data_IF_864127014473
#
_entry.id   IF_864127014473
#
_cell.length_a   1.000
_cell.length_b   1.000
_cell.length_c   1.000
_cell.angle_alpha   90.00
_cell.angle_beta   90.00
_cell.angle_gamma   90.00
#
_symmetry.space_group_name_H-M   'P 1'
#
loop_
_entity.id
_entity.type
_entity.pdbx_description
1 polymer ?
#
# COMPACT_ATOMS: atom_id res chain seq x y z
N UNK A 1 60.68 -19.05 86.59
CA UNK A 1 60.78 -20.45 85.80
C UNK A 1 59.73 -20.51 84.67
N UNK A 2 59.73 -20.46 83.56
CA UNK A 2 58.98 -21.36 82.45
C UNK A 2 57.32 -20.84 82.77
N UNK A 3 56.68 -20.41 81.36
CA UNK A 3 56.80 -20.42 79.99
C UNK A 3 55.21 -19.46 79.49
N UNK A 4 55.28 -18.84 78.75
CA UNK A 4 54.54 -18.73 77.60
C UNK A 4 53.49 -19.52 77.21
N UNK A 5 52.26 -19.11 77.13
CA UNK A 5 51.46 -18.37 76.05
C UNK A 5 50.38 -18.27 76.63
N UNK A 6 49.30 -16.98 75.92
CA UNK A 6 47.94 -17.09 76.19
C UNK A 6 46.89 -17.34 75.00
N UNK A 7 45.93 -17.58 75.03
CA UNK A 7 44.60 -17.25 74.25
C UNK A 7 42.89 -17.50 74.72
N UNK A 8 42.53 -16.42 74.53
CA UNK A 8 41.31 -16.41 75.18
C UNK A 8 40.32 -17.37 74.38
N UNK A 9 39.04 -17.01 75.18
CA UNK A 9 37.86 -18.21 74.97
C UNK A 9 37.24 -17.26 73.43
N UNK A 10 36.53 -18.25 72.82
CA UNK A 10 35.57 -17.82 71.46
C UNK A 10 34.57 -16.98 71.97
N UNK A 11 33.98 -15.71 71.43
CA UNK A 11 32.51 -15.47 71.55
C UNK A 11 32.11 -15.88 70.01
N UNK A 12 30.53 -16.67 70.42
CA UNK A 12 30.36 -17.23 69.51
C UNK A 12 28.99 -16.52 69.05
N UNK A 13 29.31 -15.22 68.61
CA UNK A 13 28.22 -14.18 67.35
C UNK A 13 27.70 -15.14 66.45
N UNK A 14 26.56 -15.55 66.16
CA UNK A 14 25.93 -16.12 64.96
C UNK A 14 25.60 -14.83 64.14
N UNK A 15 26.87 -14.48 62.99
CA UNK A 15 26.51 -13.61 62.44
C UNK A 15 25.89 -14.30 60.89
N UNK A 16 24.60 -14.39 60.14
CA UNK A 16 24.25 -14.89 58.98
C UNK A 16 24.98 -13.99 57.77
N UNK A 17 25.70 -14.63 56.99
CA UNK A 17 25.87 -14.22 55.77
C UNK A 17 26.49 -15.16 54.58
N UNK A 18 25.78 -14.89 53.55
CA UNK A 18 25.89 -15.18 52.48
C UNK A 18 26.30 -16.96 52.03
N UNK A 19 25.23 -17.46 51.30
CA UNK A 19 24.93 -18.01 50.21
C UNK A 19 24.20 -18.36 49.14
N UNK A 20 24.39 -17.62 47.85
CA UNK A 20 23.35 -17.22 46.84
C UNK A 20 22.45 -18.32 46.82
N UNK A 21 21.64 -17.65 46.24
CA UNK A 21 20.65 -18.27 45.40
C UNK A 21 19.75 -17.24 44.61
N UNK A 22 20.03 -16.89 43.58
CA UNK A 22 19.56 -16.18 42.39
C UNK A 22 17.80 -15.86 43.09
N UNK A 23 17.44 -14.25 42.96
CA UNK A 23 16.33 -13.57 42.90
C UNK A 23 16.25 -13.42 41.51
N UNK A 24 15.21 -14.23 40.72
CA UNK A 24 14.67 -13.73 39.63
C UNK A 24 13.30 -13.07 40.22
N UNK A 25 13.86 -11.90 39.79
CA UNK A 25 12.71 -10.49 39.92
C UNK A 25 11.17 -11.62 38.99
N UNK A 26 10.10 -11.90 40.23
CA UNK A 26 9.07 -11.53 39.83
C UNK A 26 8.37 -10.92 38.84
N UNK A 27 8.22 -11.20 37.29
CA UNK A 27 7.89 -10.93 36.42
C UNK A 27 6.45 -10.15 36.78
N UNK A 28 6.24 -8.61 37.18
CA UNK A 28 5.35 -8.41 37.71
C UNK A 28 4.12 -8.18 36.81
N UNK A 29 2.74 -8.28 36.88
CA UNK A 29 1.43 -8.03 36.17
C UNK A 29 1.64 -7.12 35.11
N UNK A 30 1.21 -7.25 33.62
CA UNK A 30 0.61 -6.59 32.81
C UNK A 30 0.39 -5.24 33.33
N UNK A 31 1.31 -4.18 33.12
CA UNK A 31 0.48 -2.72 32.83
C UNK A 31 -0.61 -2.58 31.87
N UNK A 32 -1.64 -2.27 32.84
CA UNK A 32 -2.89 -2.85 32.70
C UNK A 32 -3.06 -1.14 31.58
N UNK A 33 -3.65 -1.36 30.41
CA UNK A 33 -3.70 -0.28 29.33
C UNK A 33 -5.00 0.32 29.92
N UNK A 34 -4.69 1.69 30.36
CA UNK A 34 -5.90 2.88 30.64
C UNK A 34 -7.24 1.83 29.52
N UNK A 35 -8.77 1.84 30.68
CA UNK A 35 -9.71 1.42 29.67
C UNK A 35 -9.95 2.87 28.49
N UNK A 36 -9.89 2.22 27.35
CA UNK A 36 -10.50 3.28 26.40
C UNK A 36 -11.66 3.76 26.27
N UNK A 37 -12.07 4.79 27.06
CA UNK A 37 -13.80 5.83 26.79
C UNK A 37 -13.87 5.63 25.55
N UNK A 38 -14.79 4.79 25.50
CA UNK A 38 -15.56 4.30 23.28
C UNK A 38 -16.92 4.64 23.93
N UNK A 39 -17.64 5.64 22.70
CA UNK A 39 -18.89 5.78 22.60
C UNK A 39 -19.09 4.79 22.05
N UNK A 40 -18.57 3.45 21.62
CA UNK A 40 -19.47 2.48 21.15
C UNK A 40 -17.83 1.67 20.31
N UNK A 41 -18.48 0.52 19.77
CA UNK A 41 -17.63 -0.15 18.71
C UNK A 41 -18.28 -0.85 17.83
N UNK A 42 -17.88 -1.15 15.96
CA UNK A 42 -18.24 -1.20 15.06
C UNK A 42 -17.01 -3.00 14.94
N UNK A 43 -18.09 -3.92 14.83
CA UNK A 43 -16.89 -5.03 14.33
C UNK A 43 -17.40 -5.20 12.68
N UNK A 44 -16.17 -5.53 11.90
CA UNK A 44 -16.33 -5.49 10.75
C UNK A 44 -15.24 -6.70 9.83
N UNK A 45 -15.99 -7.24 8.51
CA UNK A 45 -14.51 -7.75 7.78
C UNK A 45 -13.78 -6.57 7.01
N UNK A 46 -12.67 -6.28 7.23
CA UNK A 46 -11.89 -5.47 6.61
C UNK A 46 -11.56 -6.04 4.90
N UNK A 47 -12.10 -4.84 4.02
CA UNK A 47 -12.18 -5.61 2.80
C UNK A 47 -10.70 -5.72 2.22
N UNK A 48 -9.43 -5.48 2.65
CA UNK A 48 -8.45 -5.29 2.25
C UNK A 48 -7.47 -6.71 2.62
N UNK A 49 -7.46 -7.34 4.22
CA UNK A 49 -7.02 -8.25 5.11
C UNK A 49 -8.06 -9.45 5.15
N UNK A 50 -9.30 -9.22 4.61
CA UNK A 50 -10.19 -10.14 4.35
C UNK A 50 -10.41 -10.77 5.99
N UNK A 51 -10.45 -10.40 7.67
CA UNK A 51 -10.13 -10.18 8.07
C UNK A 51 -11.09 -9.72 9.28
N UNK A 52 -11.34 -10.34 10.63
CA UNK A 52 -12.57 -9.61 11.18
C UNK A 52 -11.65 -8.65 11.83
N UNK A 53 -12.17 -7.10 12.23
CA UNK A 53 -11.60 -5.98 12.70
C UNK A 53 -12.29 -5.35 14.18
N UNK A 54 -12.43 -4.81 14.55
CA UNK A 54 -13.57 -3.90 15.47
C UNK A 54 -12.72 -2.71 16.01
N UNK A 55 -14.09 -1.41 15.50
CA UNK A 55 -13.32 0.14 15.95
C UNK A 55 -13.78 0.62 16.84
N UNK A 56 -13.01 0.65 17.91
CA UNK A 56 -13.61 1.40 18.88
C UNK A 56 -13.44 3.29 18.24
N UNK A 57 -14.66 4.18 18.50
CA UNK A 57 -15.05 5.04 18.48
C UNK A 57 -14.44 6.37 20.13
N UNK A 58 -13.25 6.60 19.62
CA UNK A 58 -12.61 6.85 21.10
C UNK A 58 -12.30 8.62 21.30
N UNK A 59 -13.34 9.37 20.18
CA UNK A 59 -12.80 10.76 20.07
C UNK A 59 -14.64 11.17 20.29
N UNK A 60 -14.27 12.47 21.63
CA UNK A 60 -15.95 13.03 21.65
C UNK A 60 -16.78 13.60 20.51
N UNK A 61 -15.92 13.81 19.80
CA UNK A 61 -16.63 14.25 18.44
C UNK A 61 -17.69 13.31 17.48
N UNK A 62 -17.38 11.92 18.27
CA UNK A 62 -18.66 10.78 17.43
C UNK A 62 -19.78 11.14 18.39
N UNK A 63 -20.55 11.31 17.32
CA UNK A 63 -22.10 11.06 17.41
C UNK A 63 -22.77 10.14 17.45
N UNK A 64 -23.92 9.89 17.87
CA UNK A 64 -24.53 8.53 17.77
C UNK A 64 -24.95 8.11 15.89
N UNK A 65 -25.35 9.29 15.42
CA UNK A 65 -25.49 9.31 14.22
C UNK A 65 -24.31 8.79 13.34
N UNK A 66 -23.19 9.66 13.57
CA UNK A 66 -22.01 9.39 12.89
C UNK A 66 -21.29 7.98 13.37
N UNK A 67 -21.39 7.85 14.22
CA UNK A 67 -21.07 6.08 14.31
C UNK A 67 -21.58 5.56 13.69
N UNK A 68 -23.34 5.34 13.56
CA UNK A 68 -23.73 4.60 13.02
C UNK A 68 -23.69 4.21 11.32
N UNK A 69 -23.64 5.67 10.33
CA UNK A 69 -23.01 6.03 9.70
C UNK A 69 -21.75 5.31 9.47
N UNK A 70 -20.49 5.57 9.83
CA UNK A 70 -19.60 5.07 9.52
C UNK A 70 -19.33 3.62 9.23
N UNK A 71 -20.30 3.02 11.05
CA UNK A 71 -20.50 1.74 11.01
C UNK A 71 -21.12 0.71 9.71
N UNK A 72 -21.81 1.29 9.19
CA UNK A 72 -22.85 1.18 8.04
C UNK A 72 -22.14 1.00 7.29
N UNK A 73 -21.42 2.35 6.80
CA UNK A 73 -20.60 2.15 5.41
C UNK A 73 -19.07 1.29 5.69
N UNK A 74 -18.73 0.69 6.86
CA UNK A 74 -17.77 -0.17 7.10
C UNK A 74 -18.74 -1.80 7.03
N UNK A 75 -20.15 -1.77 6.86
CA UNK A 75 -21.12 -3.13 6.67
C UNK A 75 -20.19 -3.90 8.15
N UNK A 76 -20.07 -3.43 8.75
CA UNK A 76 -19.93 -3.53 9.92
C UNK A 76 -21.48 -3.97 11.14
N UNK A 77 -21.16 -4.39 12.26
CA UNK A 77 -22.59 -4.60 12.97
C UNK A 77 -22.28 -3.26 14.73
N UNK A 78 -22.60 -2.65 14.76
CA UNK A 78 -22.59 -1.38 15.83
C UNK A 78 -23.07 -2.44 16.89
N UNK A 79 -22.21 -1.73 18.22
CA UNK A 79 -22.33 -2.10 19.65
C UNK A 79 -22.05 -0.60 20.19
N UNK A 80 -22.94 0.15 20.32
CA UNK A 80 -23.11 1.24 21.25
C UNK A 80 -22.61 1.00 22.67
N UNK A 81 -21.79 2.32 22.96
CA UNK A 81 -21.25 2.29 24.39
C UNK A 81 -20.57 1.27 25.35
N UNK A 82 -20.10 0.54 23.98
CA UNK A 82 -19.34 -0.97 24.14
C UNK A 82 -18.26 -1.17 23.50
N UNK A 83 -16.95 -0.90 24.24
CA UNK A 83 -15.78 -1.14 23.96
C UNK A 83 -15.09 -2.48 22.51
N UNK A 84 -14.38 -2.09 22.07
CA UNK A 84 -13.75 -3.92 21.62
C UNK A 84 -13.15 -4.53 22.66
N UNK A 85 -13.31 -5.89 22.65
CA UNK A 85 -12.78 -6.66 23.11
C UNK A 85 -12.85 -8.05 22.68
N UNK A 86 -11.46 -8.47 22.58
CA UNK A 86 -11.28 -10.05 22.23
C UNK A 86 -10.28 -10.45 23.17
N UNK A 87 -10.49 -11.92 23.39
CA UNK A 87 -9.60 -12.81 24.23
C UNK A 87 -8.28 -12.67 23.48
N UNK A 88 -8.15 -12.63 22.22
CA UNK A 88 -6.60 -12.84 21.85
C UNK A 88 -6.99 -11.55 20.65
N UNK A 89 -5.46 -10.52 20.58
CA UNK A 89 -5.41 -10.11 19.74
C UNK A 89 -3.93 -9.70 19.52
N UNK A 90 -3.82 -9.46 17.54
CA UNK A 90 -2.62 -9.33 17.18
C UNK A 90 -1.63 -7.81 17.62
N UNK A 91 -2.91 -6.87 18.16
CA UNK A 91 -2.81 -5.61 18.55
C UNK A 91 -3.62 -5.10 18.73
N UNK A 92 -3.41 -3.42 18.92
CA UNK A 92 -4.87 -2.02 17.94
C UNK A 92 -3.69 -1.08 17.33
N UNK A 93 -4.64 -0.48 16.52
CA UNK A 93 -4.07 1.00 16.12
C UNK A 93 -4.88 2.20 16.18
N UNK A 94 -4.07 3.29 16.86
CA UNK A 94 -4.36 4.36 17.13
C UNK A 94 -4.36 5.24 15.81
N UNK A 95 -5.57 5.42 15.62
CA UNK A 95 -5.46 6.37 14.13
C UNK A 95 -5.78 8.06 14.86
N UNK A 96 -4.90 8.94 15.05
CA UNK A 96 -4.86 10.24 15.36
C UNK A 96 -4.83 11.10 14.09
N UNK A 97 -5.71 11.32 13.55
CA UNK A 97 -4.91 12.20 12.20
C UNK A 97 -5.84 13.91 12.62
N UNK A 98 -4.63 14.63 12.37
CA UNK A 98 -5.39 16.46 12.56
C UNK A 98 -6.29 16.71 11.99
N UNK A 99 -7.57 17.35 12.49
CA UNK A 99 -9.04 17.43 12.09
C UNK A 99 -10.05 16.05 11.68
N UNK A 100 -9.79 15.16 11.99
CA UNK A 100 -10.57 13.44 12.01
C UNK A 100 -10.71 13.12 13.14
N UNK A 101 -11.89 12.33 13.51
CA UNK A 101 -12.71 12.22 14.41
C UNK A 101 -11.39 10.72 14.98
N UNK A 102 -10.73 10.85 16.16
CA UNK A 102 -10.00 9.76 16.43
C UNK A 102 -10.57 8.20 16.20
N UNK A 103 -10.24 7.15 15.81
CA UNK A 103 -10.68 5.96 16.16
C UNK A 103 -9.75 5.36 16.54
N UNK A 104 -10.18 3.95 17.05
CA UNK A 104 -8.71 2.68 17.49
C UNK A 104 -8.85 1.04 17.07
N UNK A 105 -8.18 1.07 16.05
CA UNK A 105 -8.74 -0.98 15.74
C UNK A 105 -8.22 -1.61 16.50
N UNK A 106 -8.81 -2.32 17.07
CA UNK A 106 -8.50 -3.60 17.09
C UNK A 106 -8.27 -4.82 16.38
N UNK A 107 -7.16 -5.79 16.45
CA UNK A 107 -6.99 -7.21 15.20
C UNK A 107 -7.02 -8.25 16.08
N UNK A 108 -8.24 -8.93 16.08
CA UNK A 108 -8.11 -9.80 16.81
C UNK A 108 -7.68 -11.25 16.46
N UNK A 109 -7.13 -11.89 16.87
CA UNK A 109 -6.32 -13.27 16.59
C UNK A 109 -5.23 -13.87 16.98
N UNK A 110 -4.32 -14.97 16.96
CA UNK A 110 -3.53 -15.60 18.05
C UNK A 110 -2.16 -16.21 16.83
N UNK A 111 -2.76 -15.47 15.61
CA UNK A 111 -1.33 -16.42 14.54
C UNK A 111 -0.19 -15.00 14.35
N UNK A 112 0.83 -15.16 15.00
CA UNK A 112 1.80 -14.65 14.99
C UNK A 112 2.52 -14.31 13.65
N UNK A 113 2.04 -15.17 12.71
CA UNK A 113 2.52 -14.77 11.33
C UNK A 113 1.88 -13.21 10.77
N UNK A 114 0.52 -12.66 11.28
CA UNK A 114 -0.02 -12.29 10.81
C UNK A 114 0.21 -10.44 11.23
N UNK A 115 1.52 -10.41 12.13
CA UNK A 115 1.77 -9.20 13.61
C UNK A 115 2.22 -8.19 12.51
N UNK A 116 3.52 -8.36 11.39
CA UNK A 116 3.94 -7.69 10.94
C UNK A 116 3.06 -7.14 9.76
N UNK A 117 2.09 -7.65 9.11
CA UNK A 117 0.97 -7.07 8.32
C UNK A 117 -0.05 -6.01 8.30
N UNK A 118 -0.14 -6.49 9.87
CA UNK A 118 -1.16 -6.25 11.05
C UNK A 118 -0.76 -4.61 11.31
N UNK A 119 0.48 -4.67 11.09
CA UNK A 119 1.55 -3.39 11.95
C UNK A 119 1.61 -2.56 10.65
N UNK A 120 1.66 -2.76 9.63
CA UNK A 120 2.01 -2.76 7.73
C UNK A 120 0.69 -1.96 7.49
N UNK A 121 -0.68 -2.66 8.16
CA UNK A 121 -1.99 -2.12 7.85
C UNK A 121 -2.06 -0.87 8.48
N UNK A 122 -1.82 -1.17 9.90
CA UNK A 122 -2.22 0.24 11.03
C UNK A 122 -1.13 1.65 10.29
N UNK A 123 -0.11 1.33 10.26
CA UNK A 123 0.86 2.35 10.13
C UNK A 123 1.10 3.22 8.61
N UNK A 124 0.99 2.62 7.78
CA UNK A 124 0.86 2.52 6.54
C UNK A 124 -0.42 3.29 5.72
N UNK A 125 -1.44 2.21 5.55
CA UNK A 125 -2.72 2.16 5.23
C UNK A 125 -3.50 3.20 6.07
N UNK A 126 -3.43 2.52 7.31
CA UNK A 126 -4.42 3.73 8.39
C UNK A 126 -3.64 4.88 8.60
N UNK A 127 -2.48 5.13 8.66
CA UNK A 127 -1.42 6.22 9.06
C UNK A 127 -1.67 6.08 10.73
N UNK A 128 -1.93 5.20 11.33
CA UNK A 128 -2.24 4.98 12.44
C UNK A 128 -0.56 4.91 13.28
N UNK A 129 -0.59 4.91 15.17
CA UNK A 129 0.30 4.26 15.81
C UNK A 129 0.21 2.97 16.08
N UNK A 130 0.79 2.06 15.54
CA UNK A 130 0.41 0.22 16.13
C UNK A 130 1.04 0.05 17.44
N UNK A 131 0.05 -0.38 18.13
CA UNK A 131 0.43 -0.95 19.88
C UNK A 131 0.47 -2.30 19.57
N UNK A 132 1.79 -3.30 19.71
CA UNK A 132 1.47 -4.62 19.62
C UNK A 132 1.21 -5.48 20.64
N UNK A 133 0.55 -6.70 20.73
CA UNK A 133 0.00 -7.53 21.14
C UNK A 133 1.59 -8.34 22.21
N UNK A 134 1.79 -8.72 23.36
CA UNK A 134 2.53 -9.67 23.60
C UNK A 134 3.37 -10.57 22.77
N UNK A 135 2.35 -11.20 21.93
CA UNK A 135 2.36 -11.91 20.60
C UNK A 135 3.30 -11.50 19.52
N UNK A 136 2.55 -9.61 19.61
CA UNK A 136 3.60 -9.34 18.40
C UNK A 136 4.56 -8.56 18.60
N UNK A 137 4.86 -8.22 19.85
CA UNK A 137 6.02 -7.49 20.69
C UNK A 137 6.96 -8.72 20.51
N UNK A 138 7.27 -9.77 20.93
CA UNK A 138 8.36 -10.39 19.89
C UNK A 138 8.66 -10.17 18.12
N UNK A 139 7.57 -10.66 17.48
CA UNK A 139 7.47 -10.61 16.55
C UNK A 139 8.69 -9.62 15.91
N UNK A 140 8.06 -8.43 16.52
CA UNK A 140 8.89 -6.95 16.04
C UNK A 140 10.81 -6.65 16.33
N UNK A 141 11.34 -8.45 17.15
CA UNK A 141 12.49 -8.17 17.54
C UNK A 141 13.84 -8.93 16.59
N UNK A 142 12.49 -9.97 15.68
CA UNK A 142 13.44 -10.37 14.70
C UNK A 142 13.63 -9.72 13.43
N UNK A 143 15.22 -9.06 13.41
CA UNK A 143 14.98 -8.56 12.46
C UNK A 143 15.64 -9.38 11.26
N UNK A 144 15.28 -10.74 11.10
CA UNK A 144 16.02 -11.46 10.37
C UNK A 144 15.54 -13.18 10.11
N UNK A 145 14.45 -13.27 10.26
CA UNK A 145 13.30 -14.43 9.76
C UNK A 145 12.89 -14.19 8.52
N UNK A 146 13.44 -14.57 7.46
CA UNK A 146 12.93 -14.61 6.50
C UNK A 146 11.35 -14.84 6.15
N UNK A 147 10.10 -14.44 5.69
CA UNK A 147 8.99 -14.45 5.99
C UNK A 147 8.91 -15.33 4.84
N UNK A 148 7.83 -16.62 5.31
CA UNK A 148 7.18 -17.53 4.17
C UNK A 148 6.16 -16.52 3.58
N UNK A 149 6.31 -16.65 2.08
CA UNK A 149 5.51 -16.20 0.95
C UNK A 149 4.35 -15.27 1.27
N UNK A 150 3.77 -14.25 0.58
CA UNK A 150 2.88 -13.00 0.39
C UNK A 150 1.76 -13.42 0.98
N UNK A 151 1.44 -14.71 1.47
CA UNK A 151 0.10 -14.65 2.43
C UNK A 151 0.33 -13.98 3.55
N UNK A 152 1.61 -13.90 4.23
CA UNK A 152 1.82 -12.65 5.60
C UNK A 152 0.80 -11.38 4.81
N UNK A 153 1.32 -10.71 4.30
CA UNK A 153 0.49 -9.40 3.46
C UNK A 153 -0.95 -9.30 3.59
N UNK A 154 -1.64 -10.20 3.01
CA UNK A 154 -2.72 -10.29 2.15
C UNK A 154 -2.66 -10.02 1.14
N UNK A 155 -1.53 -9.54 0.28
CA UNK A 155 -1.48 -8.82 -0.65
C UNK A 155 -0.30 -9.82 -1.89
N UNK A 156 -0.72 -10.03 -3.16
CA UNK A 156 0.44 -10.76 -3.75
C UNK A 156 1.80 -9.88 -4.32
N UNK A 157 2.33 -10.58 -4.05
CA UNK A 157 4.14 -9.86 -3.89
C UNK A 157 3.95 -8.81 -5.62
N UNK A 158 4.47 -8.03 -5.67
CA UNK A 158 4.44 -7.22 -7.22
C UNK A 158 5.09 -8.06 -8.26
N UNK A 159 4.63 -8.16 -9.34
CA UNK A 159 5.35 -8.45 -10.18
C UNK A 159 5.23 -7.58 -10.96
N UNK A 160 6.70 -7.13 -11.71
CA UNK A 160 7.12 -6.10 -12.69
C UNK A 160 6.30 -6.37 -14.45
N UNK A 161 6.29 -5.65 -15.01
CA UNK A 161 5.43 -5.40 -15.98
C UNK A 161 6.30 -6.02 -16.97
N UNK A 162 5.13 -7.03 -18.09
CA UNK A 162 6.04 -8.09 -19.22
C UNK A 162 5.33 -7.46 -20.14
N UNK A 163 6.27 -7.31 -21.68
CA UNK A 163 5.19 -7.17 -22.52
C UNK A 163 5.48 -8.48 -23.68
N UNK A 164 3.63 -8.44 -23.49
CA UNK A 164 3.04 -10.31 -23.64
C UNK A 164 2.89 -10.04 -25.71
N UNK A 165 3.56 -10.36 -26.49
CA UNK A 165 3.29 -10.49 -27.65
C UNK A 165 1.97 -11.82 -28.00
N UNK A 166 1.23 -11.83 -28.74
CA UNK A 166 0.46 -12.99 -29.08
C UNK A 166 -0.24 -12.66 -30.61
N UNK A 167 -0.54 -14.27 -31.13
CA UNK A 167 -1.15 -13.89 -32.85
C UNK A 167 -2.41 -13.06 -32.42
N UNK A 168 -3.12 -12.46 -33.85
CA UNK A 168 -4.15 -12.59 -33.33
C UNK A 168 -5.33 -13.54 -33.09
N UNK A 169 -5.99 -12.88 -32.68
CA UNK A 169 -7.91 -13.97 -32.96
C UNK A 169 -7.95 -14.34 -34.19
N UNK A 170 -8.94 -15.41 -34.18
CA UNK A 170 -9.04 -15.56 -35.63
C UNK A 170 -10.33 -14.71 -36.16
N UNK A 171 -9.66 -14.29 -37.09
CA UNK A 171 -11.02 -12.85 -37.50
C UNK A 171 -10.71 -11.15 -37.48
N UNK A 172 -9.72 -11.41 -36.48
CA UNK A 172 -9.17 -10.01 -36.34
C UNK A 172 -7.89 -9.53 -37.31
N UNK A 173 -7.91 -8.55 -37.12
CA UNK A 173 -6.37 -8.07 -38.21
C UNK A 173 -5.09 -8.51 -37.43
N UNK A 174 -4.02 -8.28 -38.22
CA UNK A 174 -2.73 -8.53 -37.73
C UNK A 174 -2.66 -7.34 -37.01
N UNK A 175 -1.35 -7.39 -36.09
CA UNK A 175 -1.39 -7.13 -34.69
C UNK A 175 -0.01 -5.79 -35.48
N UNK A 176 -0.42 -4.70 -34.53
CA UNK A 176 0.85 -3.65 -34.88
C UNK A 176 2.36 -4.04 -35.14
N UNK A 177 2.55 -4.74 -34.25
CA UNK A 177 4.03 -5.62 -34.46
C UNK A 177 4.70 -5.79 -35.78
N UNK A 178 6.34 -5.97 -35.77
CA UNK A 178 6.68 -6.05 -37.21
C UNK A 178 6.59 -7.75 -37.46
N UNK A 179 6.21 -8.65 -36.18
CA UNK A 179 5.81 -9.98 -36.60
C UNK A 179 4.45 -10.19 -36.68
N UNK A 180 3.28 -9.03 -37.31
CA UNK A 180 1.97 -9.11 -37.16
C UNK A 180 1.51 -9.89 -35.95
N UNK A 181 2.28 -9.57 -34.64
CA UNK A 181 1.88 -9.87 -33.27
C UNK A 181 0.92 -8.45 -32.10
N UNK A 182 -0.04 -9.01 -31.52
CA UNK A 182 -0.42 -7.93 -30.79
C UNK A 182 0.43 -7.85 -29.72
N UNK A 183 0.95 -6.75 -29.02
CA UNK A 183 1.78 -7.05 -28.21
C UNK A 183 1.30 -5.79 -27.16
N UNK A 184 0.72 -6.08 -25.76
CA UNK A 184 0.30 -5.67 -24.87
C UNK A 184 1.07 -5.84 -23.39
N UNK A 185 1.42 -4.78 -23.00
CA UNK A 185 1.69 -5.02 -21.75
C UNK A 185 0.82 -5.60 -20.35
N UNK A 186 1.69 -6.22 -19.17
CA UNK A 186 0.31 -6.95 -18.76
C UNK A 186 1.36 -6.05 -17.44
N UNK A 187 0.43 -4.69 -17.84
CA UNK A 187 0.74 -3.77 -16.36
C UNK A 187 -0.27 -2.91 -16.08
N UNK A 188 -1.10 -2.21 -15.00
CA UNK A 188 -2.15 -1.76 -14.49
C UNK A 188 -2.04 -0.42 -15.13
N UNK A 189 -1.06 0.33 -16.27
CA UNK A 189 -0.65 1.20 -17.00
C UNK A 189 -1.31 0.78 -18.38
N UNK A 190 -1.27 -0.07 -18.77
CA UNK A 190 -0.54 -0.71 -19.79
C UNK A 190 -2.43 -0.98 -20.88
N UNK A 191 -2.28 -0.92 -22.37
CA UNK A 191 -3.46 -1.17 -23.08
C UNK A 191 -2.77 -1.91 -24.40
N UNK A 192 -4.02 -2.69 -24.83
CA UNK A 192 -3.98 -3.41 -26.48
C UNK A 192 -3.93 -2.83 -27.26
N UNK A 193 -4.33 -2.94 -28.31
CA UNK A 193 -4.48 -2.27 -29.55
C UNK A 193 -6.25 -1.43 -29.59
N UNK A 194 -6.40 -0.67 -30.61
CA UNK A 194 -7.74 0.00 -30.26
C UNK A 194 -8.55 -0.91 -30.53
N UNK A 195 -9.67 -1.08 -29.93
CA UNK A 195 -10.72 -2.57 -31.03
C UNK A 195 -10.62 -3.33 -30.33
N UNK A 196 -9.60 -3.49 -29.83
CA UNK A 196 -9.80 -5.30 -29.21
C UNK A 196 -9.52 -5.65 -27.97
N UNK A 197 -9.64 -6.80 -27.21
CA UNK A 197 -9.98 -6.53 -25.53
C UNK A 197 -8.13 -6.84 -25.08
N UNK A 198 -8.59 -5.85 -23.64
CA UNK A 198 -6.79 -6.30 -22.91
C UNK A 198 -6.68 -7.62 -22.82
N UNK A 199 -7.70 -8.75 -22.04
CA UNK A 199 -8.14 -9.76 -21.18
C UNK A 199 -7.57 -11.03 -22.13
N UNK A 200 -7.75 -10.60 -23.20
CA UNK A 200 -7.13 -11.55 -24.66
C UNK A 200 -5.60 -11.99 -24.92
N UNK A 201 -4.79 -10.26 -24.13
CA UNK A 201 -3.46 -10.17 -25.10
C UNK A 201 -2.46 -10.10 -23.60
N UNK A 202 -3.28 -10.04 -22.71
CA UNK A 202 -2.14 -9.82 -21.20
C UNK A 202 -3.12 -10.59 -20.13
N UNK A 203 -2.34 -10.78 -19.48
CA UNK A 203 -2.57 -11.44 -17.79
C UNK A 203 -3.35 -10.55 -17.00
N UNK A 204 -4.09 -10.59 -16.33
CA UNK A 204 -4.74 -9.87 -15.49
C UNK A 204 -4.35 -10.10 -13.41
N UNK A 205 -3.79 -11.66 -13.65
CA UNK A 205 -3.12 -11.86 -12.77
C UNK A 205 -2.25 -10.80 -11.94
N UNK A 206 -0.96 -10.73 -13.33
CA UNK A 206 0.07 -9.78 -12.77
C UNK A 206 -0.48 -8.58 -12.72
N UNK A 207 -1.33 -8.20 -13.25
CA UNK A 207 -1.90 -6.72 -13.20
C UNK A 207 -2.38 -6.50 -11.55
N UNK A 208 -3.45 -7.80 -11.10
CA UNK A 208 -3.82 -7.76 -9.84
C UNK A 208 -2.62 -7.69 -8.67
N UNK A 209 -1.17 -7.75 -9.48
CA UNK A 209 -0.36 -8.17 -8.29
C UNK A 209 0.24 -6.11 -8.07
N UNK A 210 0.20 -5.81 -9.45
CA UNK A 210 0.62 -4.11 -9.04
C UNK A 210 -0.35 -3.33 -8.78
N UNK A 211 -1.29 -3.81 -8.74
CA UNK A 211 -3.17 -3.18 -8.02
C UNK A 211 -3.62 -3.84 -6.93
N UNK A 212 -3.44 -4.19 -6.05
CA UNK A 212 -4.22 -5.14 -5.89
C UNK A 212 -5.45 -4.61 -5.50
N UNK A 213 -6.66 -5.96 -5.96
CA UNK A 213 -7.91 -5.47 -6.19
C UNK A 213 -8.70 -5.77 -5.00
N UNK A 214 -9.87 -5.64 -4.56
CA UNK A 214 -10.67 -6.06 -4.07
C UNK A 214 -12.23 -6.05 -4.53
N UNK A 215 -13.48 -6.53 -4.37
CA UNK A 215 -14.54 -6.23 -4.44
C UNK A 215 -15.22 -5.62 -3.66
N UNK A 216 -15.79 -4.53 -4.25
CA UNK A 216 -16.52 -3.07 -3.69
C UNK A 216 -17.85 -3.17 -4.55
N UNK A 217 -19.07 -2.71 -3.88
CA UNK A 217 -20.24 -2.54 -4.87
C UNK A 217 -20.42 -0.89 -5.45
N UNK A 218 -20.33 -1.37 -7.07
CA UNK A 218 -21.16 -0.01 -7.05
C UNK A 218 -21.79 1.10 -7.03
N UNK A 219 -21.83 2.23 -7.44
CA UNK A 219 -23.07 2.87 -7.15
C UNK A 219 -23.86 2.38 -7.06
N UNK A 220 -24.98 2.87 -6.20
CA UNK A 220 -26.63 2.14 -5.98
C UNK A 220 -27.47 2.53 -7.49
N UNK A 221 -27.97 1.94 -8.00
CA UNK A 221 -28.54 1.62 -9.37
C UNK A 221 -29.84 2.84 -9.08
N UNK A 222 -29.86 3.36 -10.36
CA UNK A 222 -31.20 4.50 -10.71
C UNK A 222 -32.64 3.88 -10.46
N UNK A 223 -33.12 4.59 -9.73
CA UNK A 223 -34.31 4.13 -9.53
C UNK A 223 -35.53 4.43 -11.25
N UNK A 224 -34.66 5.55 -12.02
CA UNK A 224 -35.27 5.53 -13.16
C UNK A 224 -34.33 4.81 -14.88
N UNK A 225 -34.67 4.46 -15.84
CA UNK A 225 -33.73 3.95 -16.40
C UNK A 225 -33.31 5.04 -17.64
N UNK A 226 -32.19 5.55 -18.03
CA UNK A 226 -31.08 6.65 -18.39
C UNK A 226 -32.03 7.07 -19.67
N UNK A 227 -32.86 8.28 -19.76
CA UNK A 227 -33.32 8.50 -21.25
C UNK A 227 -32.39 8.97 -22.21
N UNK A 228 -31.37 9.37 -21.67
CA UNK A 228 -29.97 8.97 -22.92
C UNK A 228 -29.63 7.90 -23.68
N UNK A 229 -29.96 6.66 -23.39
CA UNK A 229 -29.81 5.55 -24.01
C UNK A 229 -30.84 5.42 -25.41
N UNK A 230 -31.36 6.60 -25.55
CA UNK A 230 -32.54 6.77 -26.82
C UNK A 230 -31.57 7.58 -27.48
N UNK A 231 -30.62 8.21 -26.96
CA UNK A 231 -29.98 8.99 -27.99
C UNK A 231 -28.80 8.47 -28.66
N UNK A 232 -28.44 8.30 -30.02
CA UNK A 232 -28.17 7.20 -30.80
C UNK A 232 -26.49 8.27 -30.81
N UNK A 233 -26.29 9.58 -30.69
CA UNK A 233 -25.04 10.32 -30.38
C UNK A 233 -24.08 9.84 -29.02
N UNK A 234 -25.05 9.76 -28.25
CA UNK A 234 -24.87 9.40 -26.55
C UNK A 234 -24.25 8.14 -26.49
N UNK A 235 -25.44 6.79 -26.83
CA UNK A 235 -24.88 5.34 -27.64
C UNK A 235 -23.60 5.39 -28.09
N UNK A 236 -23.21 6.03 -29.03
CA UNK A 236 -22.21 5.98 -30.12
C UNK A 236 -21.28 6.13 -29.31
N UNK A 237 -20.88 7.40 -28.16
CA UNK A 237 -20.13 7.92 -27.72
C UNK A 237 -19.97 6.92 -26.08
N UNK A 238 -21.18 6.35 -25.71
CA UNK A 238 -20.77 5.54 -24.90
C UNK A 238 -19.79 4.08 -25.12
N UNK A 239 -20.29 3.92 -25.97
CA UNK A 239 -19.89 2.87 -27.28
C UNK A 239 -18.53 3.18 -27.30
N UNK A 240 -17.64 3.75 -27.74
CA UNK A 240 -16.77 4.21 -27.96
C UNK A 240 -15.77 4.15 -26.71
N UNK A 241 -16.31 5.08 -25.67
CA UNK A 241 -15.77 4.77 -24.19
C UNK A 241 -15.13 3.29 -23.28
N UNK A 242 -16.90 2.77 -24.03
CA UNK A 242 -16.17 1.25 -23.51
C UNK A 242 -15.02 0.49 -23.85
N UNK A 243 -15.07 0.44 -25.60
CA UNK A 243 -14.25 0.15 -25.79
C UNK A 243 -12.36 0.42 -25.62
N UNK A 244 -12.50 1.51 -25.32
CA UNK A 244 -11.23 1.95 -24.90
C UNK A 244 -10.95 1.92 -23.63
N UNK A 245 -12.07 1.25 -22.66
CA UNK A 245 -11.46 0.66 -21.32
C UNK A 245 -11.34 -0.74 -21.22
N UNK A 246 -12.13 -1.26 -22.36
CA UNK A 246 -11.94 -2.78 -22.77
C UNK A 246 -10.46 -2.82 -23.03
N UNK A 247 -9.88 -2.05 -23.78
CA UNK A 247 -8.83 -2.63 -24.44
C UNK A 247 -7.67 -2.35 -23.21
N UNK A 248 -7.93 -1.83 -22.01
CA UNK A 248 -6.40 -1.16 -21.23
C UNK A 248 -7.04 -2.14 -19.73
N UNK A 249 -6.04 -2.83 -18.98
CA UNK A 249 -6.04 -3.15 -17.57
C UNK A 249 -7.04 -2.50 -16.65
N UNK A 250 -7.64 -2.06 -16.86
CA UNK A 250 -9.05 -1.50 -15.81
C UNK A 250 -9.98 -2.65 -16.41
N UNK A 251 -9.88 -3.22 -16.93
CA UNK A 251 -10.91 -4.70 -16.78
C UNK A 251 -10.73 -5.80 -15.94
N UNK A 252 -9.54 -5.71 -15.31
CA UNK A 252 -8.89 -6.91 -14.56
C UNK A 252 -9.66 -6.90 -13.10
N UNK A 253 -10.14 -4.98 -13.05
CA UNK A 253 -10.78 -5.15 -11.59
C UNK A 253 -12.16 -4.50 -11.83
N UNK A 254 -12.55 -4.37 -13.10
CA UNK A 254 -13.99 -3.66 -13.27
C UNK A 254 -14.93 -4.37 -14.51
N UNK A 255 -14.31 -5.23 -15.02
CA UNK A 255 -15.25 -6.07 -15.35
C UNK A 255 -15.82 -7.44 -14.69
N UNK A 256 -17.09 -8.24 -14.91
CA UNK A 256 -17.30 -9.16 -14.24
C UNK A 256 -16.47 -10.59 -14.85
N UNK A 257 -16.20 -10.65 -15.95
CA UNK A 257 -15.85 -11.72 -16.78
C UNK A 257 -14.35 -11.48 -16.22
N UNK A 258 -13.47 -10.72 -15.84
CA UNK A 258 -12.28 -10.79 -15.56
C UNK A 258 -11.60 -10.54 -13.74
N UNK A 259 -13.13 -10.13 -12.74
CA UNK A 259 -12.96 -9.68 -11.43
C UNK A 259 -13.32 -11.47 -10.81
N UNK A 260 -12.28 -11.98 -10.29
CA UNK A 260 -12.57 -13.22 -9.56
C UNK A 260 -14.07 -12.80 -8.52
N UNK A 261 -13.79 -11.78 -7.42
CA UNK A 261 -14.60 -11.81 -6.29
C UNK A 261 -15.40 -10.89 -6.86
N UNK A 262 -15.83 -10.42 -8.06
CA UNK A 262 -16.69 -9.40 -8.53
C UNK A 262 -15.85 -8.53 -8.62
N UNK A 263 -16.61 -7.20 -9.43
CA UNK A 263 -15.87 -6.10 -9.91
C UNK A 263 -15.50 -4.70 -8.81
N UNK A 264 -14.65 -3.86 -8.70
CA UNK A 264 -14.56 -3.00 -7.69
C UNK A 264 -14.97 -1.64 -8.33
N UNK A 265 -15.60 -1.07 -7.63
CA UNK A 265 -16.49 0.39 -7.29
C UNK A 265 -17.56 0.53 -8.42
N UNK A 266 -16.91 0.03 -9.94
CA UNK A 266 -18.07 0.28 -11.45
C UNK A 266 -17.33 -1.02 -11.98
N UNK A 267 -18.07 -0.41 -13.36
CA UNK A 267 -17.80 -2.24 -14.41
C UNK A 267 -18.57 -2.07 -15.65
N UNK A 268 -17.60 -2.13 -16.05
CA UNK A 268 -18.10 -1.84 -17.43
C UNK A 268 -19.10 -2.75 -18.64
N UNK A 269 -19.45 -4.06 -18.10
CA UNK A 269 -20.35 -4.97 -18.42
C UNK A 269 -21.77 -5.26 -17.58
N UNK A 270 -21.93 -3.74 -16.95
CA UNK A 270 -23.20 -3.49 -16.24
C UNK A 270 -24.18 -3.53 -17.24
N UNK A 271 -25.45 -3.85 -17.27
CA UNK A 271 -26.43 -3.26 -17.81
C UNK A 271 -26.94 -1.71 -17.66
N UNK A 272 -27.80 -1.54 -18.88
CA UNK A 272 -28.14 -0.36 -18.85
C UNK A 272 -26.94 0.78 -19.38
N UNK A 273 -26.77 1.68 -18.60
CA UNK A 273 -26.03 2.72 -18.92
C UNK A 273 -24.78 2.52 -17.35
N UNK A 274 -23.74 1.75 -18.21
CA UNK A 274 -22.79 1.66 -17.10
C UNK A 274 -22.17 2.32 -16.35
N UNK A 275 -22.53 3.70 -16.91
CA UNK A 275 -21.88 4.70 -16.13
C UNK A 275 -22.32 5.25 -15.08
N UNK A 276 -23.81 4.54 -14.63
CA UNK A 276 -24.41 4.72 -13.52
C UNK A 276 -23.99 3.87 -12.43
N UNK A 277 -22.87 2.82 -13.07
CA UNK A 277 -22.23 2.36 -11.49
C UNK A 277 -21.11 3.10 -10.80
N UNK A 278 -20.60 4.21 -11.36
CA UNK A 278 -19.43 4.79 -10.98
C UNK A 278 -20.28 5.97 -9.56
N UNK A 279 -19.21 6.19 -8.68
CA UNK A 279 -19.46 7.21 -7.86
C UNK A 279 -18.57 8.43 -8.29
N UNK A 280 -19.32 9.37 -8.30
CA UNK A 280 -18.83 10.97 -8.34
C UNK A 280 -17.52 11.17 -8.63
N UNK A 281 -17.01 10.75 -7.71
CA UNK A 281 -15.39 10.82 -7.23
C UNK A 281 -14.69 9.54 -8.78
N UNK A 282 -15.30 8.69 -8.69
CA UNK A 282 -14.86 7.70 -10.11
C UNK A 282 -14.79 8.72 -11.07
N UNK A 283 -16.21 8.82 -11.49
CA UNK A 283 -16.03 10.34 -12.93
C UNK A 283 -15.37 11.09 -12.85
N UNK A 284 -15.16 11.71 -11.82
CA UNK A 284 -14.00 13.36 -11.49
C UNK A 284 -12.60 12.03 -12.18
N UNK A 285 -12.29 11.34 -11.29
CA UNK A 285 -10.88 10.24 -12.21
C UNK A 285 -11.14 10.86 -13.88
N UNK A 286 -12.04 10.41 -14.23
CA UNK A 286 -11.85 9.85 -16.06
C UNK A 286 -12.42 11.47 -16.14
N UNK A 287 -12.88 12.51 -16.02
CA UNK A 287 -12.58 13.71 -15.81
C UNK A 287 -11.64 14.81 -15.62
N UNK A 288 -10.19 13.96 -15.38
CA UNK A 288 -9.11 14.63 -14.92
C UNK A 288 -9.27 16.06 -13.93
N UNK A 289 -10.25 16.05 -13.38
CA UNK A 289 -10.49 16.77 -11.90
C UNK A 289 -10.11 16.12 -10.96
N UNK A 290 -9.47 14.43 -10.63
CA UNK A 290 -8.72 14.09 -9.31
C UNK A 290 -7.51 13.74 -10.08
N UNK A 291 -6.60 13.62 -9.36
CA UNK A 291 -5.11 13.10 -9.71
C UNK A 291 -4.97 11.71 -9.80
N UNK A 292 -4.68 11.50 -10.84
CA UNK A 292 -4.38 9.94 -10.50
C UNK A 292 -2.58 9.71 -11.06
N UNK A 293 -1.72 10.46 -10.93
CA UNK A 293 -0.90 10.40 -11.66
C UNK A 293 0.02 8.99 -10.71
N UNK A 294 -0.18 8.42 -9.59
CA UNK A 294 -0.46 7.85 -8.58
C UNK A 294 -0.12 6.04 -9.92
N UNK A 295 -1.26 6.09 -10.51
CA UNK A 295 -1.21 4.76 -10.94
C UNK A 295 0.08 4.44 -12.29
N UNK A 296 1.08 5.56 -12.57
CA UNK A 296 2.11 5.64 -13.68
C UNK A 296 1.06 5.58 -14.91
N UNK A 297 2.36 6.01 -16.48
CA UNK A 297 1.39 5.71 -17.50
C UNK A 297 3.19 5.66 -18.50
N UNK A 298 2.72 4.39 -19.40
CA UNK A 298 3.39 4.70 -20.51
C UNK A 298 3.43 5.89 -21.48
N UNK A 299 4.19 6.38 -22.45
CA UNK A 299 4.24 7.06 -23.94
C UNK A 299 3.33 5.96 -24.59
N UNK A 300 2.09 6.95 -25.30
CA UNK A 300 1.27 6.09 -26.11
C UNK A 300 1.85 5.99 -27.39
N UNK A 301 3.41 5.58 -27.76
CA UNK A 301 4.04 4.88 -28.69
C UNK A 301 4.42 3.74 -28.06
N UNK A 302 4.14 3.52 -26.85
CA UNK A 302 4.65 2.36 -25.90
C UNK A 302 3.66 1.41 -25.78
N UNK A 303 2.18 2.42 -26.08
CA UNK A 303 1.05 1.70 -25.53
C UNK A 303 -0.22 1.76 -26.34
N UNK A 304 0.60 1.28 -27.52
CA UNK A 304 -0.45 1.48 -28.57
C UNK A 304 -1.47 2.59 -28.99
N UNK A 305 -1.08 3.64 -28.71
CA UNK A 305 -1.34 4.53 -28.93
C UNK A 305 -2.48 5.17 -28.00
N UNK A 306 -2.62 4.69 -26.60
CA UNK A 306 -3.62 4.81 -25.68
C UNK A 306 -2.50 5.69 -24.65
N UNK A 307 -3.01 6.46 -24.05
CA UNK A 307 -1.88 7.68 -23.08
C UNK A 307 -3.45 8.29 -21.35
N UNK A 308 -2.77 8.38 -20.52
CA UNK A 308 -3.55 8.84 -19.13
C UNK A 308 -2.57 10.11 -19.02
N UNK A 309 -3.15 11.19 -20.07
CA UNK A 309 -2.47 12.45 -19.80
C UNK A 309 -3.43 13.76 -19.51
N UNK A 310 -4.50 13.29 -19.99
CA UNK A 310 -5.77 14.21 -19.70
C UNK A 310 -6.93 13.35 -18.68
N UNK A 311 -7.14 12.15 -18.63
CA UNK A 311 -8.43 11.60 -18.56
C UNK A 311 -7.11 10.63 -17.11
N UNK A 312 -8.11 10.15 -16.19
CA UNK A 312 -7.86 8.89 -15.53
C UNK A 312 -7.90 7.38 -16.08
N UNK A 313 -8.65 7.65 -17.35
CA UNK A 313 -8.91 6.52 -17.96
C UNK A 313 -8.33 6.44 -19.04
N UNK A 314 -7.20 5.39 -19.54
CA UNK A 314 -6.50 5.08 -20.47
C UNK A 314 -7.00 5.50 -22.18
N UNK A 315 -7.03 6.37 -22.97
CA UNK A 315 -7.97 6.08 -24.08
C UNK A 315 -6.39 6.69 -25.27
N UNK A 316 -7.14 6.07 -26.57
CA UNK A 316 -6.44 6.61 -27.80
C UNK A 316 -6.93 8.37 -28.05
N UNK A 317 -7.53 8.59 -27.55
CA UNK A 317 -8.06 10.47 -27.51
C UNK A 317 -8.26 10.57 -25.84
N UNK A 318 -7.45 10.70 -25.20
CA UNK A 318 -7.24 11.25 -23.81
C UNK A 318 -8.40 12.75 -23.42
N UNK A 319 -8.19 13.37 -24.17
CA UNK A 319 -9.10 14.68 -24.00
C UNK A 319 -10.60 14.51 -24.57
N UNK A 320 -10.76 13.72 -25.35
CA UNK A 320 -12.29 12.99 -25.95
C UNK A 320 -12.95 12.43 -24.71
N UNK A 321 -11.87 11.06 -24.00
CA UNK A 321 -12.18 10.50 -22.89
C UNK A 321 -12.84 11.57 -21.76
N UNK A 322 -11.64 12.70 -21.37
CA UNK A 322 -11.77 13.76 -20.29
C UNK A 322 -13.79 14.10 -20.83
N UNK A 323 -13.48 14.70 -21.90
CA UNK A 323 -14.81 15.63 -22.03
C UNK A 323 -16.02 14.88 -21.79
N UNK A 324 -16.78 13.25 -21.88
CA UNK A 324 -17.29 12.55 -21.85
C UNK A 324 -17.68 12.24 -20.32
N UNK A 325 -16.83 12.32 -19.57
CA UNK A 325 -16.68 11.93 -17.81
C UNK A 325 -16.92 13.48 -16.96
N UNK A 326 -16.49 14.42 -18.21
CA UNK A 326 -17.12 15.95 -17.76
C UNK A 326 -18.58 16.04 -18.07
N UNK A 327 -19.09 15.66 -18.85
CA UNK A 327 -20.42 15.67 -19.09
C UNK A 327 -21.27 15.11 -18.50
N UNK A 328 -21.10 13.69 -17.59
CA UNK A 328 -21.44 12.55 -16.82
C UNK A 328 -21.79 13.44 -15.79
N UNK A 329 -20.59 14.16 -15.11
CA UNK A 329 -20.28 14.86 -14.48
C UNK A 329 -21.89 15.90 -14.06
N UNK A 330 -21.25 16.82 -15.41
CA UNK A 330 -22.18 18.26 -15.66
C UNK A 330 -24.27 17.34 -15.42
N UNK A 331 -24.21 16.43 -16.12
CA UNK A 331 -25.62 15.76 -15.95
C UNK A 331 -26.20 15.41 -14.54
N UNK A 332 -25.05 15.12 -13.54
CA UNK A 332 -25.24 14.67 -12.31
C UNK A 332 -24.70 16.03 -11.34
N UNK A 333 -24.97 17.60 -11.72
CA UNK A 333 -24.81 18.39 -11.61
C UNK A 333 -23.77 18.77 -10.59
N UNK A 334 -22.65 18.16 -10.92
CA UNK A 334 -21.17 18.27 -10.62
C UNK A 334 -20.72 19.25 -11.29
N UNK A 335 -19.51 19.80 -10.37
CA UNK A 335 -18.68 20.56 -11.09
C UNK A 335 -17.30 20.56 -10.92
N UNK A 336 -16.51 21.22 -11.61
CA UNK A 336 -14.91 20.58 -10.85
C UNK A 336 -14.52 21.36 -9.43
N UNK A 337 -14.90 22.33 -9.19
CA UNK A 337 -15.33 22.68 -7.70
C UNK A 337 -15.51 21.69 -6.62
N UNK A 338 -16.21 21.19 -7.12
CA UNK A 338 -16.83 20.16 -6.38
C UNK A 338 -16.06 18.68 -5.98
N UNK A 339 -14.99 18.47 -6.04
CA UNK A 339 -13.82 17.87 -6.22
C UNK A 339 -12.45 18.76 -5.51
N UNK A 340 -12.25 19.76 -5.96
CA UNK A 340 -11.49 20.92 -5.40
C UNK A 340 -10.54 20.08 -3.57
N UNK A 341 -10.89 19.49 -3.21
CA UNK A 341 -10.98 18.67 -1.50
C UNK A 341 -10.34 17.23 -1.78
N UNK A 342 -10.54 16.63 -2.54
CA UNK A 342 -10.79 15.25 -3.77
C UNK A 342 -9.22 14.82 -3.48
N UNK A 343 -9.14 14.30 -2.42
CA UNK A 343 -7.29 13.38 -2.47
C UNK A 343 -7.09 12.86 -3.29
N UNK A 344 -5.65 12.90 -4.03
CA UNK A 344 -5.31 11.71 -5.57
C UNK A 344 -5.83 10.58 -5.29
N UNK A 345 -5.54 10.22 -6.51
CA UNK A 345 -6.18 8.92 -6.56
C UNK A 345 -4.98 7.97 -6.32
N UNK A 346 -5.08 6.53 -6.03
CA UNK A 346 -4.24 5.58 -5.84
C UNK A 346 -3.87 5.25 -4.44
N UNK A 347 -4.67 5.82 -3.15
CA UNK A 347 -4.50 5.56 -2.03
C UNK A 347 -3.13 5.95 -1.60
N UNK A 348 -2.53 4.61 -1.08
CA UNK A 348 -1.07 4.31 -0.10
C UNK A 348 0.48 4.79 -0.98
N UNK A 349 -0.10 4.48 -2.81
CA UNK A 349 0.83 4.65 -3.51
C UNK A 349 0.95 6.44 -3.71
N UNK A 350 -0.17 6.72 -3.85
CA UNK A 350 -0.25 8.36 -3.79
C UNK A 350 0.34 9.03 -2.38
N UNK A 351 0.37 8.72 -1.95
CA UNK A 351 0.25 9.48 -0.31
C UNK A 351 1.95 8.61 -0.62
N UNK A 352 2.46 7.94 -0.61
CA UNK A 352 3.99 7.91 -0.86
C UNK A 352 4.88 9.24 -2.11
N UNK A 353 4.01 9.22 -3.10
CA UNK A 353 4.59 10.78 -3.88
C UNK A 353 4.63 12.06 -3.33
N UNK A 354 3.59 12.54 -2.38
CA UNK A 354 3.49 13.35 -1.60
C UNK A 354 4.11 13.19 -0.12
N UNK A 355 4.82 12.37 0.18
CA UNK A 355 5.83 12.48 1.31
C UNK A 355 6.74 12.79 1.36
N UNK A 356 7.11 13.70 2.20
CA UNK A 356 7.98 14.80 2.93
C UNK A 356 9.07 13.69 3.38
N UNK A 357 10.14 13.34 3.44
CA UNK A 357 11.18 12.56 4.30
C UNK A 357 11.27 14.19 5.63
N UNK A 358 11.28 13.01 6.66
CA UNK A 358 12.09 14.07 8.04
C UNK A 358 13.79 12.93 8.06
N UNK A 359 14.24 14.07 9.10
CA UNK A 359 15.81 13.06 9.45
C UNK A 359 15.92 11.83 10.08
N UNK A 360 16.42 10.28 9.43
CA UNK A 360 16.33 9.37 10.07
C UNK A 360 16.64 9.59 11.72
N UNK A 361 15.98 8.37 12.38
CA UNK A 361 16.12 7.94 14.23
C UNK A 361 16.55 7.00 14.42
N UNK A 362 17.26 6.96 15.59
CA UNK A 362 17.76 5.81 16.49
C UNK A 362 19.25 5.34 15.27
N UNK A 363 19.10 4.14 14.87
CA UNK A 363 19.57 3.64 14.06
C UNK A 363 19.76 3.36 12.56
N UNK A 364 18.91 3.67 11.98
CA UNK A 364 18.17 4.49 10.24
C UNK A 364 18.96 4.95 9.82
N UNK A 365 19.10 4.86 8.52
CA UNK A 365 20.25 5.59 7.81
C UNK A 365 21.73 4.99 7.49
N UNK A 366 22.76 5.75 7.31
CA UNK A 366 24.42 5.45 7.00
C UNK A 366 24.86 5.51 8.19
N UNK A 367 25.39 4.01 8.79
CA UNK A 367 26.55 4.14 9.49
C UNK A 367 27.56 4.73 9.02
N UNK A 368 28.89 4.52 10.31
CA UNK A 368 30.05 5.53 10.00
C UNK A 368 30.67 4.31 9.52
N UNK A 369 29.93 2.80 8.99
CA UNK A 369 30.80 2.01 8.20
C UNK A 369 30.64 1.59 6.95
N UNK A 370 29.76 2.76 6.66
CA UNK A 370 29.17 2.57 5.10
C UNK A 370 27.90 1.95 4.63
N UNK A 371 27.35 1.26 6.18
CA UNK A 371 26.49 0.00 5.83
C UNK A 371 25.05 1.14 5.97
N UNK A 372 23.93 0.89 5.12
CA UNK A 372 22.45 1.29 5.16
C UNK A 372 21.87 0.54 6.27
N UNK A 373 21.36 1.33 7.02
CA UNK A 373 20.27 0.70 8.09
C UNK A 373 18.95 1.21 8.18
N UNK A 374 18.39 0.06 8.70
CA UNK A 374 16.44 0.30 8.92
C UNK A 374 16.48 -0.54 9.70
N UNK A 375 15.15 0.37 10.57
CA UNK A 375 14.88 -0.90 11.77
C UNK A 375 14.17 -1.76 11.91
N UNK A 376 13.30 -2.56 10.76
CA UNK A 376 12.66 -3.68 10.90
C UNK A 376 12.01 -3.60 9.32
N UNK A 377 12.31 -5.20 9.14
CA UNK A 377 11.64 -5.63 7.97
C UNK A 377 12.57 -6.00 7.11
N UNK A 378 12.06 -7.00 5.61
CA UNK A 378 12.84 -7.14 4.64
C UNK A 378 12.80 -6.16 3.67
N UNK A 379 13.65 -5.98 2.67
CA UNK A 379 13.31 -5.06 1.80
C UNK A 379 13.46 -6.01 0.40
N UNK A 380 12.72 -5.71 -0.88
CA UNK A 380 12.64 -5.57 -2.11
C UNK A 380 13.20 -4.66 -3.07
N UNK A 381 13.54 -3.23 -2.50
CA UNK A 381 13.54 -1.89 -3.01
C UNK A 381 14.52 -1.28 -2.33
N UNK A 382 15.59 -1.02 -2.76
CA UNK A 382 16.76 0.19 -1.91
C UNK A 382 16.57 0.92 -2.70
N UNK A 383 16.43 2.23 -2.54
CA UNK A 383 17.21 3.63 -3.16
C UNK A 383 17.60 4.50 -2.32
N UNK A 384 18.78 4.74 -2.65
CA UNK A 384 19.31 6.12 -2.12
C UNK A 384 19.41 7.31 -3.35
N UNK A 385 18.44 8.21 -2.71
CA UNK A 385 18.71 9.42 -3.61
C UNK A 385 19.13 11.30 -3.19
N UNK A 386 19.49 11.76 -3.86
CA UNK A 386 19.56 12.87 -3.60
C UNK A 386 18.93 13.43 -2.72
N UNK A 387 19.07 14.57 -1.69
CA UNK A 387 17.97 15.50 -0.81
C UNK A 387 17.11 16.00 -1.82
N UNK A 388 15.51 16.09 -1.50
CA UNK A 388 15.10 16.82 -2.43
C UNK A 388 14.60 16.17 -3.56
N UNK A 389 14.77 15.03 -3.50
CA UNK A 389 14.46 13.81 -4.94
C UNK A 389 13.13 13.56 -4.90
N UNK A 390 11.82 13.21 -5.54
CA UNK A 390 10.72 12.76 -5.56
C UNK A 390 11.15 11.23 -4.88
N UNK A 391 9.60 11.17 -3.78
CA UNK A 391 9.68 9.61 -3.60
C UNK A 391 9.57 8.58 -4.67
N UNK A 392 10.05 7.35 -4.89
CA UNK A 392 9.92 6.72 -5.85
C UNK A 392 8.16 6.15 -5.83
N UNK A 393 7.75 5.99 -6.92
CA UNK A 393 6.24 5.41 -7.13
C UNK A 393 6.30 4.23 -7.42
N UNK A 394 5.06 4.08 -8.74
CA UNK A 394 5.09 2.80 -9.19
C UNK A 394 5.58 2.68 -11.21
N UNK A 395 6.12 1.92 -11.29
CA UNK A 395 6.56 1.94 -12.70
C UNK A 395 5.08 1.83 -13.96
N UNK A 396 5.37 2.46 -15.17
CA UNK A 396 6.77 2.70 -15.81
C UNK A 396 7.70 3.91 -15.29
N UNK A 397 7.17 4.77 -14.97
CA UNK A 397 7.97 5.80 -15.13
C UNK A 397 7.83 7.06 -13.65
N UNK A 398 7.46 6.29 -12.44
CA UNK A 398 7.83 6.71 -11.21
C UNK A 398 8.56 6.09 -10.70
N UNK A 399 8.93 5.01 -10.98
CA UNK A 399 9.94 4.41 -10.11
C UNK A 399 11.36 4.45 -10.17
N UNK A 400 11.81 5.46 -10.90
CA UNK A 400 13.01 6.01 -10.67
C UNK A 400 13.05 7.40 -10.90
N UNK A 401 12.46 8.50 -9.99
CA UNK A 401 12.70 9.79 -10.00
C UNK A 401 13.98 10.53 -10.11
N UNK A 402 14.39 11.62 -10.69
CA UNK A 402 15.41 12.38 -10.71
C UNK A 402 16.02 12.33 -9.74
N UNK A 403 17.43 12.29 -9.34
CA UNK A 403 18.35 12.38 -8.10
C UNK A 403 18.31 11.68 -7.89
N UNK A 404 17.55 9.84 -8.00
CA UNK A 404 18.16 8.23 -7.66
C UNK A 404 19.80 8.02 -8.04
N UNK A 405 20.52 7.73 -7.16
CA UNK A 405 21.76 7.59 -7.52
C UNK A 405 21.87 6.05 -7.17
N UNK A 406 21.17 5.73 -6.52
CA UNK A 406 21.37 3.64 -6.62
C UNK A 406 19.83 2.86 -6.26
N UNK A 407 20.01 2.41 -7.00
CA UNK A 407 18.87 1.25 -7.18
C UNK A 407 18.89 -0.01 -6.80
N UNK A 408 18.51 -0.75 -6.00
CA UNK A 408 19.07 -2.20 -6.08
C UNK A 408 17.46 -2.85 -5.67
N UNK A 409 17.15 -3.66 -6.85
CA UNK A 409 15.84 -4.79 -6.45
C UNK A 409 16.24 -5.88 -6.51
N UNK A 410 14.96 -6.55 -5.54
CA UNK A 410 15.10 -8.12 -5.79
C UNK A 410 14.35 -8.75 -6.62
N UNK A 411 14.22 -9.74 -7.50
CA UNK A 411 13.13 -10.47 -8.28
C UNK A 411 12.04 -10.99 -7.74
N UNK A 412 11.00 -10.92 -7.69
CA UNK A 412 9.86 -11.49 -7.20
C UNK A 412 9.39 -13.04 -6.27
N UNK A 413 10.41 -13.74 -7.23
CA UNK A 413 10.32 -15.18 -7.25
C UNK A 413 11.58 -15.50 -5.67
N UNK A 414 12.38 -14.08 -5.70
CA UNK A 414 13.68 -14.29 -4.63
C UNK A 414 13.15 -14.14 -3.56
N UNK A 415 13.82 -14.20 -2.40
CA UNK A 415 13.81 -13.41 -0.67
C UNK A 415 14.36 -12.48 -0.74
N UNK A 416 13.21 -11.39 0.06
CA UNK A 416 14.04 -10.04 0.41
C UNK A 416 15.09 -9.91 0.97
N UNK A 417 15.77 -8.52 1.07
CA UNK A 417 17.24 -8.74 1.79
C UNK A 417 17.05 -8.10 3.44
N UNK A 418 17.83 -8.20 4.06
CA UNK A 418 18.00 -7.31 5.05
C UNK A 418 18.80 -6.22 5.62
N UNK A 419 18.44 -5.34 6.64
CA UNK A 419 19.04 -4.50 6.98
C UNK A 419 20.51 -4.68 6.85
N UNK A 420 21.47 -3.53 7.02
CA UNK A 420 22.89 -3.82 6.87
C UNK A 420 23.88 -3.60 5.63
N UNK A 421 23.06 -2.97 4.71
CA UNK A 421 23.35 -3.43 2.72
C UNK A 421 24.29 -2.30 3.06
N UNK A 422 26.16 -2.77 2.18
CA UNK A 422 26.96 -1.79 2.44
C UNK A 422 26.60 -0.85 1.09
N UNK A 423 26.92 0.49 0.91
CA UNK A 423 26.38 1.18 0.09
C UNK A 423 27.62 0.65 -1.39
N UNK A 424 26.83 0.72 -2.73
CA UNK A 424 27.36 0.18 -3.97
C UNK A 424 27.63 -1.50 -3.72
N UNK A 425 27.24 -2.07 -2.81
CA UNK A 425 27.36 -3.66 -2.67
C UNK A 425 26.03 -4.16 -3.21
N UNK A 426 25.97 -5.13 -3.55
CA UNK A 426 24.45 -5.77 -4.16
C UNK A 426 24.17 -7.30 -2.94
N UNK A 427 23.02 -6.86 -2.01
CA UNK A 427 22.61 -8.08 -1.46
C UNK A 427 22.39 -9.30 -2.64
N UNK A 428 22.71 -10.46 -1.70
CA UNK A 428 22.74 -11.71 -2.52
C UNK A 428 20.62 -11.79 -3.23
N UNK A 429 20.99 -12.27 -4.30
CA UNK A 429 19.90 -12.70 -5.34
C UNK A 429 19.32 -11.16 -6.15
N UNK A 430 20.01 -9.38 -5.46
CA UNK A 430 20.03 -8.45 -5.92
C UNK A 430 20.25 -8.22 -7.37
N UNK A 431 20.06 -7.47 -8.26
CA UNK A 431 20.28 -6.27 -9.47
C UNK A 431 20.12 -5.46 -8.98
N UNK A 432 21.38 -4.51 -9.70
CA UNK A 432 21.13 -2.94 -9.83
C UNK A 432 20.85 -2.46 -10.85
N UNK A 433 19.28 -1.75 -11.10
CA UNK A 433 19.15 -0.82 -11.75
C UNK A 433 19.60 0.38 -11.89
N UNK A 434 19.75 0.97 -11.04
CA UNK A 434 20.62 2.13 -11.35
C UNK A 434 21.71 2.38 -10.32
N UNK A 435 22.92 2.85 -10.78
CA UNK A 435 23.28 3.11 -12.39
C UNK A 435 23.12 1.47 -13.07
N UNK A 436 23.01 2.00 -14.57
CA UNK A 436 22.72 0.54 -15.29
C UNK A 436 24.15 -0.09 -15.77
N UNK A 437 25.20 0.75 -15.36
CA UNK A 437 26.50 -0.23 -14.83
C UNK A 437 27.36 0.24 -14.55
N UNK A 438 28.77 -0.64 -13.76
CA UNK A 438 29.24 0.09 -12.76
C UNK A 438 28.88 -0.16 -11.05
N UNK A 439 29.61 0.92 -10.21
CA UNK A 439 29.44 1.14 -8.62
C UNK A 439 28.60 2.32 -9.07
N UNK A 440 27.40 2.87 -7.94
CA UNK A 440 26.93 3.77 -8.01
C UNK A 440 27.96 4.96 -7.26
N UNK A 441 28.08 6.16 -7.95
CA UNK A 441 29.23 7.70 -7.63
C UNK A 441 29.06 7.40 -6.10
N UNK A 442 30.27 7.65 -5.66
CA UNK A 442 30.37 7.68 -4.18
C UNK A 442 30.06 8.72 -3.29
N UNK A 443 29.20 8.74 -2.77
CA UNK A 443 28.32 9.70 -1.48
C UNK A 443 29.01 10.79 -1.17
N UNK A 444 29.23 12.10 -1.20
CA UNK A 444 30.12 13.07 -0.26
C UNK A 444 29.93 12.99 1.10
N UNK A 445 31.29 13.16 1.86
CA UNK A 445 30.85 13.68 2.82
C UNK A 445 30.09 14.76 3.95
N UNK A 446 29.67 14.20 4.80
CA UNK A 446 28.98 15.24 5.14
C UNK A 446 27.68 16.04 4.27
N UNK A 447 27.53 15.79 3.38
CA UNK A 447 26.02 15.75 2.28
C UNK A 447 24.88 14.66 2.84
N UNK A 448 24.08 15.18 2.58
CA UNK A 448 22.72 14.70 3.19
C UNK A 448 21.89 13.89 2.03
N UNK A 449 21.51 12.82 2.20
CA UNK A 449 20.39 12.10 1.02
C UNK A 449 19.26 11.55 1.56
N UNK A 450 18.11 10.49 0.75
CA UNK A 450 17.01 10.27 1.50
C UNK A 450 17.31 8.54 0.72
N UNK A 451 17.35 8.26 1.89
CA UNK A 451 17.55 6.53 2.07
C UNK A 451 15.90 6.11 1.96
N UNK A 452 15.38 5.68 0.89
CA UNK A 452 14.14 4.70 0.61
C UNK A 452 14.07 3.20 0.18
N UNK A 453 13.52 2.80 1.45
CA UNK A 453 13.62 1.39 1.44
C UNK A 453 11.73 0.57 1.13
N UNK A 454 12.07 -0.19 0.62
CA UNK A 454 10.17 -0.64 0.68
C UNK A 454 10.47 -1.92 0.87
N UNK A 455 9.28 -2.89 1.09
CA UNK A 455 8.97 -3.68 1.83
C UNK A 455 8.90 -4.82 0.32
N UNK A 456 7.85 -3.99 -0.41
CA UNK A 456 7.41 -4.03 -1.96
C UNK A 456 6.94 -2.52 -2.24
N UNK A 457 6.55 -2.51 -3.50
CA UNK A 457 6.07 -1.32 -4.13
C UNK A 457 5.18 -1.06 -3.69
N UNK A 458 4.85 0.19 -3.20
CA UNK A 458 4.07 1.14 -2.86
C UNK A 458 4.09 0.86 -1.05
N UNK A 459 4.99 0.13 -0.56
CA UNK A 459 4.85 -0.53 0.80
C UNK A 459 6.33 -0.32 1.23
N UNK A 460 6.54 0.92 2.09
CA UNK A 460 7.25 1.55 2.95
C UNK A 460 7.64 1.08 4.23
N UNK A 461 8.90 0.83 4.34
CA UNK A 461 9.93 0.02 5.57
C UNK A 461 10.25 1.66 5.96
N UNK A 462 11.51 2.34 5.06
CA UNK A 462 11.98 3.54 6.05
C UNK A 462 12.24 4.70 4.78
N UNK A 463 11.94 5.56 4.75
CA UNK A 463 12.06 6.73 4.52
C UNK A 463 12.27 8.24 5.37
N UNK A 464 13.80 8.56 4.83
CA UNK A 464 14.35 9.20 5.90
C UNK A 464 15.29 9.95 5.16
N UNK A 465 15.69 11.16 5.76
CA UNK A 465 17.06 11.55 5.53
C UNK A 465 18.29 11.57 6.28
N UNK A 466 19.58 11.32 5.70
CA UNK A 466 20.43 10.11 6.22
C UNK A 466 21.83 11.57 5.73
N UNK A 467 22.73 11.90 6.92
CA UNK A 467 24.05 12.49 6.29
C UNK A 467 24.90 11.61 5.99
N UNK A 468 25.87 11.12 5.13
CA UNK A 468 27.21 10.64 4.90
C UNK A 468 28.08 10.67 5.72
N UNK A 469 28.34 9.60 6.11
CA UNK A 469 29.45 9.84 7.63
C UNK A 469 30.65 11.05 6.49
N UNK A 470 31.82 11.60 7.78
CA UNK A 470 32.85 12.20 7.25
C UNK A 470 33.78 11.06 7.10
#
# INVERSE_FOLDING_TARGET
MSKRRPYSRPVVLVLALAGGCSDEPAVTADAAVAPVVSSGSCTYTNAFSMSAECRDYVDARWTDALIATDCANARGTLRPGVACSYPEALGSCEIQIPNVRATRITFPGSDASRCAATRTGCTVFARGTFTPSALCASAVGDAGAARPDAAATGFAIFQPAVRECRAPLPGERPGASAEAQVCTWSAVSGATEEGRRYDDYASCDRVRTQRPYYPRPAAPARATPDARLQDPTYVAELAWVRSQVEASACVCCHATRTSPAGPSNWFVDAPGNWMDTFFDNGLALGAGWVDSTALGAYPAEQNNGFARTTSGLPSTDPARMARFFQQELAHRGRTRESFATTPPFGGPIASQLSYTPSACTGTDGMGSDGRLRWSSGSARYLYVLDQGSASPGVPPNLDQPAGTRWLVEVPFTAQPFVSGVAYGTLPPAATQRLPASGPPAPLTPGATYYLYVLEDVGIPITRCLFTAPR
#
